data_IF_689588767856
#
_entry.id   IF_689588767856
#
_cell.length_a   1.000
_cell.length_b   1.000
_cell.length_c   1.000
_cell.angle_alpha   90.00
_cell.angle_beta   90.00
_cell.angle_gamma   90.00
#
_symmetry.space_group_name_H-M   'P 1'
#
loop_
_entity.id
_entity.type
_entity.pdbx_description
1 polymer ?
#
# COMPACT_ATOMS: atom_id res chain seq x y z
N UNK A 1 -3.36 -24.95 17.43
CA UNK A 1 -1.59 -23.80 17.17
C UNK A 1 -2.85 -22.26 17.83
N UNK A 2 -2.62 -22.00 18.47
CA UNK A 2 -2.98 -20.69 19.45
C UNK A 2 -3.36 -19.74 18.57
N UNK A 3 -4.61 -19.00 17.85
CA UNK A 3 -4.72 -18.01 17.73
C UNK A 3 -4.05 -16.71 19.01
N UNK A 4 -3.17 -16.58 19.19
CA UNK A 4 -2.20 -15.30 19.55
C UNK A 4 -3.78 -14.13 18.86
N UNK A 5 -4.96 -13.74 19.93
CA UNK A 5 -5.00 -12.29 18.83
C UNK A 5 -4.13 -11.80 18.57
N UNK A 6 -4.22 -11.38 16.99
CA UNK A 6 -3.18 -10.19 16.52
C UNK A 6 -3.91 -9.28 17.04
N UNK A 7 -3.75 -8.44 18.13
CA UNK A 7 -4.33 -7.40 18.62
C UNK A 7 -3.67 -6.25 17.73
N UNK A 8 -5.01 -5.02 17.24
CA UNK A 8 -4.38 -4.22 16.24
C UNK A 8 -5.08 -3.06 17.07
N UNK A 9 -5.10 -2.93 18.07
CA UNK A 9 -5.78 -2.57 19.04
C UNK A 9 -4.65 -0.95 18.72
N UNK A 10 -3.77 -0.74 19.21
CA UNK A 10 -2.60 0.10 19.12
C UNK A 10 -2.62 0.62 17.42
N UNK A 11 -3.14 0.28 16.54
CA UNK A 11 -3.21 0.69 15.23
C UNK A 11 -4.31 1.22 15.04
N UNK A 12 -5.61 0.96 16.23
CA UNK A 12 -6.55 1.74 15.67
C UNK A 12 -6.95 2.78 16.53
N UNK A 13 -6.27 3.00 17.87
CA UNK A 13 -5.98 3.95 18.48
C UNK A 13 -5.48 5.07 17.68
N UNK A 14 -4.11 4.71 17.00
CA UNK A 14 -3.34 5.46 16.32
C UNK A 14 -4.10 6.47 15.18
N UNK A 15 -4.86 5.16 14.51
CA UNK A 15 -5.74 5.83 13.29
C UNK A 15 -6.72 6.87 14.09
N UNK A 16 -7.19 6.94 14.90
CA UNK A 16 -8.88 7.71 16.12
C UNK A 16 -7.71 9.04 16.31
N UNK A 17 -6.45 8.77 16.53
CA UNK A 17 -5.50 9.62 17.31
C UNK A 17 -5.66 10.93 16.06
N UNK A 18 -5.25 10.01 14.83
CA UNK A 18 -4.69 11.16 13.81
C UNK A 18 -5.71 11.16 12.48
N UNK A 19 -6.80 11.26 13.30
CA UNK A 19 -8.20 11.56 12.62
C UNK A 19 -8.49 10.78 11.54
N UNK A 20 -8.11 9.55 11.17
CA UNK A 20 -8.71 8.38 10.54
C UNK A 20 -9.94 8.34 11.06
N UNK A 21 -11.26 8.64 10.36
CA UNK A 21 -12.34 7.81 10.26
C UNK A 21 -13.29 7.04 9.39
N UNK A 22 -14.01 5.69 10.45
CA UNK A 22 -14.21 4.64 9.60
C UNK A 22 -15.55 4.50 9.95
N UNK A 23 -16.56 3.59 9.18
CA UNK A 23 -17.58 2.85 9.91
C UNK A 23 -17.08 1.75 10.81
N UNK A 24 -17.24 0.66 11.30
CA UNK A 24 -17.21 -0.64 12.01
C UNK A 24 -16.67 -1.53 11.46
N UNK A 25 -15.35 -1.19 11.09
CA UNK A 25 -14.56 -2.02 10.57
C UNK A 25 -13.59 -3.37 11.46
N UNK A 26 -12.72 -4.37 10.74
CA UNK A 26 -11.72 -4.98 11.43
C UNK A 26 -10.94 -5.73 10.73
N UNK A 27 -9.88 -6.11 11.28
CA UNK A 27 -8.70 -6.64 9.91
C UNK A 27 -8.87 -7.97 10.63
N UNK A 28 -8.67 -8.63 9.33
CA UNK A 28 -8.25 -10.63 9.56
C UNK A 28 -7.09 -10.93 8.99
N UNK A 29 -6.57 -11.79 9.83
CA UNK A 29 -5.78 -12.25 9.08
C UNK A 29 -5.60 -13.59 8.54
N UNK A 30 -4.92 -13.88 7.63
CA UNK A 30 -5.41 -15.17 6.51
C UNK A 30 -3.36 -15.49 6.36
N UNK A 31 -3.48 -16.99 6.10
CA UNK A 31 -2.31 -17.76 5.81
C UNK A 31 -2.89 -18.13 4.79
N UNK A 32 -1.89 -17.96 2.75
CA UNK A 32 -2.29 -19.01 1.82
C UNK A 32 -0.92 -19.33 1.61
N UNK A 33 -0.66 -20.52 1.86
CA UNK A 33 0.98 -20.90 1.83
C UNK A 33 1.63 -20.02 2.26
N UNK A 34 3.25 -19.27 2.13
CA UNK A 34 3.86 -18.84 2.62
C UNK A 34 3.61 -16.96 2.48
N UNK A 35 2.21 -16.63 1.78
CA UNK A 35 1.88 -15.65 1.93
C UNK A 35 1.04 -15.64 3.12
N UNK A 36 1.46 -14.26 3.48
CA UNK A 36 0.23 -13.62 4.55
C UNK A 36 -0.76 -12.40 4.45
N UNK A 37 -1.80 -12.79 4.74
CA UNK A 37 -2.89 -11.93 4.04
C UNK A 37 -3.55 -11.02 4.80
N UNK A 38 -3.48 -9.54 4.71
CA UNK A 38 -4.53 -8.92 5.71
C UNK A 38 -5.32 -8.28 4.96
N UNK A 39 -6.72 -8.28 5.35
CA UNK A 39 -8.32 -7.97 4.83
C UNK A 39 -9.21 -7.02 6.01
N UNK A 40 -9.66 -5.89 4.99
CA UNK A 40 -10.12 -5.08 5.52
C UNK A 40 -11.65 -5.90 5.52
N UNK A 41 -12.82 -5.82 6.67
CA UNK A 41 -13.93 -5.97 6.83
C UNK A 41 -14.78 -5.24 7.13
N UNK A 42 -16.21 -5.45 7.22
CA UNK A 42 -17.10 -4.27 7.84
C UNK A 42 -17.80 -4.94 8.59
N UNK A 43 -17.94 -4.22 9.61
CA UNK A 43 -19.18 -5.26 10.83
C UNK A 43 -20.21 -4.61 11.22
N UNK A 44 -20.49 -3.65 10.22
CA UNK A 44 -22.21 -3.62 10.18
C UNK A 44 -22.35 -3.25 8.62
N UNK A 45 -24.22 -3.07 8.41
CA UNK A 45 -24.50 -3.15 6.99
C UNK A 45 -24.48 -1.92 6.43
N UNK A 46 -23.51 -1.75 5.11
CA UNK A 46 -23.23 -0.44 4.46
C UNK A 46 -23.79 -0.15 3.09
N UNK A 47 -24.58 0.83 3.26
CA UNK A 47 -25.23 0.99 1.96
C UNK A 47 -23.96 1.43 0.43
N UNK A 48 -24.90 1.36 -0.28
CA UNK A 48 -24.38 1.70 -1.77
C UNK A 48 -24.15 3.38 -1.85
N UNK A 49 -22.79 4.25 -2.19
CA UNK A 49 -22.39 5.10 -1.83
C UNK A 49 -21.70 5.61 -0.66
N UNK A 50 -22.20 4.95 0.49
CA UNK A 50 -21.74 5.33 1.57
C UNK A 50 -19.83 5.92 1.88
N UNK A 51 -19.68 6.54 2.39
CA UNK A 51 -18.12 6.48 2.78
C UNK A 51 -17.67 5.54 4.14
N UNK A 52 -16.86 4.98 3.51
CA UNK A 52 -16.71 3.44 4.21
C UNK A 52 -15.44 4.52 5.61
N UNK A 53 -14.69 4.73 4.92
CA UNK A 53 -13.12 5.31 5.64
C UNK A 53 -12.93 6.44 4.17
N UNK A 54 -12.10 7.58 5.67
CA UNK A 54 -11.75 8.64 5.45
C UNK A 54 -10.37 8.81 6.10
N UNK A 55 -9.70 8.92 5.23
CA UNK A 55 -7.98 9.05 5.81
C UNK A 55 -7.16 10.78 5.89
N UNK A 56 -7.12 11.76 6.45
CA UNK A 56 -6.22 12.79 6.29
C UNK A 56 -5.03 12.27 5.85
N UNK A 57 -4.99 13.08 4.25
CA UNK A 57 -3.42 13.26 3.69
C UNK A 57 -2.26 13.11 4.26
N UNK A 58 -2.28 13.70 5.30
CA UNK A 58 -0.96 14.02 5.92
C UNK A 58 -0.62 13.21 6.93
N UNK A 59 -1.44 12.22 7.39
CA UNK A 59 -1.50 10.70 8.29
C UNK A 59 -0.54 9.62 6.96
N UNK A 60 -0.98 9.53 6.19
CA UNK A 60 -0.20 8.92 4.79
C UNK A 60 1.70 9.09 4.58
N UNK A 61 2.05 7.60 4.25
CA UNK A 61 3.66 7.78 3.80
C UNK A 61 4.18 8.02 2.73
N UNK A 62 4.63 9.03 2.25
CA UNK A 62 5.19 9.43 0.85
C UNK A 62 5.87 10.52 0.95
N UNK A 63 6.61 10.64 -0.12
CA UNK A 63 7.42 11.95 -0.35
C UNK A 63 6.84 13.04 -0.12
N UNK A 64 6.10 13.52 -0.09
CA UNK A 64 5.20 14.78 0.75
C UNK A 64 4.97 14.98 2.13
N UNK A 65 4.58 13.37 2.53
CA UNK A 65 4.39 13.49 4.02
C UNK A 65 5.71 13.23 4.77
N UNK A 66 6.87 12.58 4.15
CA UNK A 66 7.86 12.27 5.44
C UNK A 66 8.86 13.41 4.97
N UNK A 67 8.50 14.11 5.96
CA UNK A 67 10.02 15.59 6.18
C UNK A 67 10.04 15.79 7.34
N UNK A 68 11.25 16.53 7.61
CA UNK A 68 11.69 17.25 8.96
C UNK A 68 11.96 16.05 9.88
N UNK A 69 10.99 16.05 10.80
CA UNK A 69 11.55 14.99 11.74
C UNK A 69 11.24 13.60 12.09
N UNK A 70 10.01 13.52 10.75
CA UNK A 70 9.86 12.02 10.42
C UNK A 70 10.39 11.51 9.59
N UNK A 71 11.60 12.13 8.58
CA UNK A 71 12.40 11.41 7.69
C UNK A 71 13.66 10.67 8.58
N UNK A 72 14.06 9.28 8.39
CA UNK A 72 14.67 8.91 8.91
C UNK A 72 16.37 9.66 8.44
N UNK A 73 16.83 10.09 9.55
CA UNK A 73 18.59 10.44 9.45
C UNK A 73 19.31 9.50 8.46
N UNK A 74 19.77 8.42 8.35
CA UNK A 74 20.21 6.89 7.27
C UNK A 74 19.31 7.23 6.14
N UNK A 75 18.40 8.13 5.72
CA UNK A 75 17.75 8.26 4.40
C UNK A 75 18.33 9.54 4.25
N UNK A 76 19.00 9.82 2.20
CA UNK A 76 18.49 10.79 1.49
C UNK A 76 17.62 11.08 1.64
N UNK A 77 17.33 13.13 1.23
CA UNK A 77 16.50 13.66 0.62
C UNK A 77 15.53 12.90 -0.42
N UNK A 78 14.64 12.59 -0.49
CA UNK A 78 13.84 12.18 -1.80
C UNK A 78 14.54 12.85 -3.06
N UNK A 79 14.36 13.92 -3.42
CA UNK A 79 15.61 14.91 -4.58
C UNK A 79 16.63 13.58 -4.52
N UNK A 80 17.54 13.45 -3.56
CA UNK A 80 18.58 13.88 -3.75
C UNK A 80 18.75 12.04 -4.28
N UNK A 81 17.89 10.99 -3.81
CA UNK A 81 18.01 9.85 -4.05
C UNK A 81 17.29 9.66 -4.99
N UNK A 82 15.91 10.32 -5.53
CA UNK A 82 15.51 10.18 -7.36
C UNK A 82 16.96 10.42 -7.98
N UNK A 83 17.32 11.89 -7.78
CA UNK A 83 18.14 11.82 -8.59
C UNK A 83 19.94 11.11 -9.00
N UNK A 84 20.28 10.50 -7.91
CA UNK A 84 21.47 9.52 -8.22
C UNK A 84 20.53 8.03 -8.45
N UNK A 85 19.38 7.66 -8.52
CA UNK A 85 19.04 6.54 -9.03
C UNK A 85 18.31 6.66 -10.20
N UNK A 86 18.28 7.59 -10.74
CA UNK A 86 17.24 7.70 -12.35
C UNK A 86 18.52 8.12 -13.21
N UNK A 87 19.91 8.56 -12.73
CA UNK A 87 20.73 8.98 -13.26
C UNK A 87 21.61 8.06 -14.48
N UNK A 88 21.32 8.75 -15.47
CA UNK A 88 21.56 7.68 -16.92
C UNK A 88 20.71 6.93 -17.06
N UNK A 89 19.37 7.33 -16.83
CA UNK A 89 17.91 6.12 -17.10
C UNK A 89 18.42 5.18 -16.44
N UNK A 90 18.63 4.83 -15.20
CA UNK A 90 18.96 3.48 -15.00
C UNK A 90 17.62 2.49 -14.39
N UNK A 91 16.59 3.63 -13.89
CA UNK A 91 14.84 3.39 -13.59
C UNK A 91 14.00 4.82 -13.85
N UNK A 92 12.98 4.70 -13.83
CA UNK A 92 11.79 5.79 -13.85
C UNK A 92 11.72 6.32 -12.56
N UNK A 93 10.94 7.23 -12.56
CA UNK A 93 10.69 8.46 -11.87
C UNK A 93 10.08 7.48 -10.41
N UNK A 94 8.96 6.66 -10.45
CA UNK A 94 7.97 6.02 -9.71
C UNK A 94 8.67 4.54 -9.29
N UNK A 95 9.45 4.14 -9.55
CA UNK A 95 10.34 3.51 -9.17
C UNK A 95 11.36 3.36 -8.46
N UNK A 96 12.13 4.73 -8.58
CA UNK A 96 13.19 5.60 -7.85
C UNK A 96 12.26 6.01 -6.32
N UNK A 97 10.98 6.35 -6.18
CA UNK A 97 10.62 6.86 -5.18
C UNK A 97 9.89 5.71 -4.27
N UNK A 98 9.43 4.85 -5.17
CA UNK A 98 9.24 3.44 -4.61
C UNK A 98 10.64 3.12 -3.70
N UNK A 99 11.61 2.65 -4.11
CA UNK A 99 13.18 2.44 -3.61
C UNK A 99 13.11 3.58 -2.48
N UNK A 100 12.92 4.80 -2.32
CA UNK A 100 13.61 5.88 -1.24
C UNK A 100 12.61 5.59 -0.47
N UNK A 101 10.56 5.04 -0.81
CA UNK A 101 9.81 4.95 0.83
C UNK A 101 10.50 3.75 0.90
N UNK A 102 10.60 2.74 0.39
CA UNK A 102 11.48 1.36 0.92
C UNK A 102 12.58 1.27 2.00
N UNK A 103 13.59 2.66 1.51
CA UNK A 103 14.34 2.96 2.33
C UNK A 103 13.95 3.17 3.69
N UNK A 104 12.85 4.50 3.74
CA UNK A 104 12.19 4.74 4.58
C UNK A 104 11.77 3.80 5.85
N UNK A 105 11.03 2.67 5.19
CA UNK A 105 10.33 1.71 5.60
C UNK A 105 10.90 0.70 6.55
N UNK A 106 12.38 0.33 5.78
CA UNK A 106 13.69 -0.41 6.25
C UNK A 106 14.17 0.35 7.60
N UNK A 107 14.42 1.90 7.50
CA UNK A 107 14.65 2.10 8.76
C UNK A 107 14.33 2.17 9.95
N UNK A 108 12.82 2.73 9.75
CA UNK A 108 11.71 2.57 10.87
C UNK A 108 11.64 1.28 11.24
N UNK A 109 11.88 -0.01 10.81
CA UNK A 109 11.42 -1.38 10.93
C UNK A 109 12.63 -1.44 11.81
N UNK A 110 14.22 -0.84 11.15
CA UNK A 110 15.12 -1.30 12.61
C UNK A 110 15.74 -0.32 13.53
N UNK A 111 14.65 0.90 13.55
CA UNK A 111 14.45 1.77 14.44
C UNK A 111 13.67 1.03 15.83
N UNK A 112 12.56 0.83 15.45
CA UNK A 112 12.20 -0.35 16.28
C UNK A 112 12.19 -1.77 16.88
N UNK A 113 13.43 -2.29 15.45
CA UNK A 113 14.17 -3.02 16.57
C UNK A 113 15.04 -2.95 18.01
N UNK A 114 15.75 -1.82 17.26
CA UNK A 114 16.38 -1.21 18.43
C UNK A 114 15.88 -0.56 19.45
N UNK A 115 14.81 -0.62 20.25
CA UNK A 115 13.81 -0.23 20.89
C UNK A 115 13.43 1.24 20.80
N UNK A 116 13.49 2.20 19.72
CA UNK A 116 13.19 3.40 19.78
C UNK A 116 11.39 3.23 19.08
N UNK A 117 10.97 4.00 20.30
CA UNK A 117 9.96 4.64 19.27
C UNK A 117 9.37 5.94 19.05
N UNK A 118 8.68 6.13 18.19
CA UNK A 118 8.34 7.06 17.94
C UNK A 118 6.56 6.98 17.36
N UNK A 119 6.23 7.72 17.15
CA UNK A 119 4.55 8.97 17.08
C UNK A 119 3.90 7.39 15.67
N UNK A 120 4.45 7.21 14.53
CA UNK A 120 4.24 6.56 13.69
C UNK A 120 4.54 4.77 14.14
N UNK A 121 5.17 4.25 15.05
CA UNK A 121 5.64 2.75 15.00
C UNK A 121 3.81 1.80 15.03
N UNK A 122 3.07 2.02 15.45
CA UNK A 122 1.97 1.19 15.50
C UNK A 122 1.29 1.27 13.68
N UNK A 123 2.05 1.80 12.71
CA UNK A 123 1.90 1.55 10.92
C UNK A 123 3.05 0.39 10.49
N UNK A 124 4.24 -0.27 11.39
CA UNK A 124 5.32 -1.05 11.06
C UNK A 124 5.40 -2.45 12.03
N UNK A 125 4.32 -2.26 12.81
CA UNK A 125 3.92 -3.30 13.82
C UNK A 125 4.48 -4.95 12.93
N UNK A 126 4.72 -5.53 13.25
CA UNK A 126 4.78 -7.09 12.85
C UNK A 126 4.10 -7.83 12.50
N UNK A 127 2.62 -7.84 13.23
CA UNK A 127 1.28 -7.92 12.54
C UNK A 127 0.93 -7.27 11.12
N UNK A 128 0.90 -6.20 11.08
CA UNK A 128 0.63 -4.54 10.20
C UNK A 128 1.66 -4.95 8.79
N UNK A 129 2.95 -5.61 9.51
CA UNK A 129 4.14 -5.73 8.31
C UNK A 129 4.78 -7.18 8.61
N UNK A 130 4.54 -7.98 8.55
CA UNK A 130 4.61 -9.43 8.38
C UNK A 130 5.55 -9.70 7.16
N UNK A 131 6.73 -10.53 7.66
CA UNK A 131 7.46 -11.13 6.66
C UNK A 131 6.92 -11.65 4.96
N UNK A 132 7.15 -10.70 3.86
CA UNK A 132 6.60 -11.54 2.91
C UNK A 132 7.42 -12.16 2.25
N UNK A 133 6.93 -13.20 1.38
CA UNK A 133 7.89 -13.97 0.35
C UNK A 133 8.13 -13.05 -0.88
N UNK A 134 8.65 -14.46 -1.81
CA UNK A 134 9.82 -13.29 -2.82
C UNK A 134 8.49 -13.29 -4.17
N UNK A 135 7.88 -12.31 -4.40
CA UNK A 135 7.58 -11.85 -5.55
C UNK A 135 7.89 -12.62 -6.74
N UNK A 136 8.84 -12.58 -7.43
CA UNK A 136 9.15 -13.17 -8.19
C UNK A 136 9.10 -15.03 -8.40
N UNK A 137 8.29 -15.18 -7.99
CA UNK A 137 8.03 -16.62 -7.84
C UNK A 137 6.26 -16.61 -8.66
N UNK A 138 5.71 -17.43 -9.31
CA UNK A 138 4.42 -17.54 -10.02
C UNK A 138 3.25 -18.04 -8.55
N UNK A 139 3.77 -18.97 -7.73
CA UNK A 139 2.52 -19.08 -6.38
C UNK A 139 2.35 -18.06 -5.78
N UNK A 140 3.32 -16.60 -5.59
CA UNK A 140 3.10 -15.28 -5.15
C UNK A 140 2.63 -13.98 -5.59
N UNK A 141 3.47 -13.99 -7.26
CA UNK A 141 3.36 -12.95 -8.18
C UNK A 141 2.08 -11.99 -8.01
N UNK A 142 1.00 -13.01 -8.10
CA UNK A 142 -0.77 -12.22 -8.10
C UNK A 142 -0.98 -11.76 -6.93
N UNK A 143 -0.36 -11.90 -5.65
CA UNK A 143 -0.28 -10.87 -4.37
C UNK A 143 0.20 -9.85 -4.52
N UNK A 144 1.04 -9.33 -5.44
CA UNK A 144 1.29 -7.99 -5.72
C UNK A 144 1.23 -7.16 -6.55
N UNK A 145 0.24 -6.15 -6.52
CA UNK A 145 -0.34 -5.74 -7.57
C UNK A 145 0.26 -5.20 -8.39
N UNK A 146 1.25 -4.41 -8.08
CA UNK A 146 2.60 -3.93 -8.95
C UNK A 146 3.02 -4.85 -9.92
N UNK A 147 3.55 -5.97 -9.71
CA UNK A 147 3.87 -6.71 -10.74
C UNK A 147 3.08 -7.65 -11.19
N UNK A 148 2.02 -7.92 -10.52
CA UNK A 148 0.67 -9.07 -11.27
C UNK A 148 -0.20 -7.97 -12.20
N UNK A 149 -0.24 -7.02 -12.30
CA UNK A 149 -0.83 -6.04 -13.71
C UNK A 149 0.46 -5.70 -14.89
N UNK A 150 1.59 -6.24 -14.27
CA UNK A 150 2.81 -6.08 -15.17
C UNK A 150 2.76 -7.33 -16.41
N UNK A 151 2.23 -8.31 -15.37
CA UNK A 151 2.10 -9.56 -16.43
C UNK A 151 1.08 -9.97 -17.84
N UNK A 152 2.26 -10.08 -18.63
CA UNK A 152 1.58 -10.35 -20.20
C UNK A 152 0.47 -11.18 -19.82
N UNK A 153 -0.82 -11.32 -20.46
CA UNK A 153 -2.13 -12.06 -20.59
C UNK A 153 -1.78 -13.40 -21.10
N UNK A 154 -2.37 -14.63 -21.26
CA UNK A 154 -2.24 -15.50 -21.44
C UNK A 154 -0.71 -16.82 -21.72
N UNK A 155 0.11 -16.07 -20.88
CA UNK A 155 1.26 -16.64 -20.45
C UNK A 155 1.67 -18.16 -20.35
N UNK A 156 2.12 -19.11 -21.13
CA UNK A 156 1.99 -20.45 -20.30
C UNK A 156 3.26 -20.08 -18.73
N UNK A 157 2.89 -21.36 -18.52
CA UNK A 157 3.89 -21.43 -17.16
C UNK A 157 5.18 -21.00 -17.83
N UNK A 158 6.59 -21.28 -18.28
CA UNK A 158 7.63 -21.30 -18.72
C UNK A 158 7.70 -19.56 -19.10
N UNK A 159 6.85 -18.69 -19.71
CA UNK A 159 7.14 -17.77 -20.38
C UNK A 159 7.41 -16.56 -18.66
N UNK A 160 5.94 -17.22 -18.21
CA UNK A 160 5.93 -16.16 -16.90
C UNK A 160 7.10 -16.44 -16.16
N UNK A 161 7.91 -17.41 -15.70
CA UNK A 161 8.87 -18.17 -15.34
C UNK A 161 9.94 -17.49 -15.58
N UNK A 162 10.39 -17.07 -17.00
CA UNK A 162 11.15 -16.01 -17.80
C UNK A 162 11.43 -15.13 -17.65
N UNK A 163 9.81 -14.76 -17.45
CA UNK A 163 9.49 -12.64 -17.33
C UNK A 163 10.21 -12.50 -16.33
N UNK A 164 9.26 -13.12 -14.72
CA UNK A 164 9.84 -13.10 -13.45
C UNK A 164 11.26 -12.99 -13.04
N UNK A 165 12.02 -13.69 -13.98
CA UNK A 165 13.38 -13.94 -13.41
C UNK A 165 14.20 -12.67 -14.12
N UNK A 166 14.13 -12.55 -15.36
CA UNK A 166 14.71 -10.90 -15.65
C UNK A 166 14.02 -10.11 -14.47
N UNK A 167 12.55 -9.90 -14.24
CA UNK A 167 12.48 -8.72 -13.14
C UNK A 167 13.54 -9.30 -11.97
N UNK A 168 13.28 -9.93 -11.41
CA UNK A 168 13.82 -10.28 -10.55
C UNK A 168 15.69 -10.06 -10.62
N UNK A 169 16.31 -10.53 -11.64
CA UNK A 169 17.55 -9.35 -11.55
C UNK A 169 17.76 -7.93 -12.07
N UNK A 170 16.91 -7.35 -12.57
CA UNK A 170 16.83 -6.35 -12.90
C UNK A 170 16.31 -5.43 -11.32
N UNK A 171 15.18 -5.54 -10.81
CA UNK A 171 15.23 -5.35 -9.29
C UNK A 171 15.92 -5.29 -8.19
N UNK A 172 16.84 -6.73 -8.45
CA UNK A 172 18.13 -6.79 -7.73
C UNK A 172 19.46 -5.98 -7.63
N UNK A 173 19.43 -5.24 -9.25
CA UNK A 173 20.04 -4.45 -9.19
C UNK A 173 20.01 -3.20 -9.01
N UNK A 174 18.48 -2.69 -9.27
CA UNK A 174 18.27 -1.63 -8.82
C UNK A 174 18.43 -1.52 -7.23
N UNK A 175 18.18 -2.54 -6.20
CA UNK A 175 18.18 -2.47 -4.97
C UNK A 175 19.68 -2.73 -4.08
N UNK A 176 20.81 -3.26 -4.78
CA UNK A 176 21.96 -2.94 -4.68
C UNK A 176 22.53 -1.30 -5.02
N UNK A 177 22.05 -0.96 -5.84
CA UNK A 177 22.58 0.49 -6.58
C UNK A 177 21.92 1.43 -5.18
N UNK A 178 20.49 1.36 -4.97
CA UNK A 178 20.04 1.82 -3.47
C UNK A 178 20.38 1.67 -2.52
N UNK A 179 21.03 0.39 -1.72
CA UNK A 179 21.19 0.04 -1.14
C UNK A 179 23.57 1.05 -0.88
N UNK A 180 23.61 0.55 -2.34
CA UNK A 180 24.90 1.87 -2.43
C UNK A 180 24.73 2.73 -1.48
N UNK A 181 23.63 3.83 -2.20
CA UNK A 181 23.44 5.17 -2.34
C UNK A 181 22.88 5.61 -0.94
N UNK A 182 22.54 4.50 -0.16
CA UNK A 182 22.61 4.92 2.25
C UNK A 182 24.28 4.77 2.11
N UNK A 183 24.71 3.78 1.79
CA UNK A 183 26.20 3.72 2.57
C UNK A 183 26.44 4.45 2.00
N UNK A 184 27.09 5.00 1.17
CA UNK A 184 27.80 6.24 -0.06
C UNK A 184 27.25 7.82 1.18
N UNK A 185 25.51 8.39 1.44
CA UNK A 185 25.12 9.23 2.48
C UNK A 185 25.82 8.81 3.68
N UNK A 186 25.40 7.73 4.23
CA UNK A 186 26.02 7.42 5.90
C UNK A 186 27.10 7.63 6.20
N UNK A 187 28.55 7.27 4.63
CA UNK A 187 30.19 7.70 4.49
C UNK A 187 30.53 9.37 4.33
N UNK A 188 29.83 9.77 3.83
CA UNK A 188 29.74 11.46 3.84
C UNK A 188 29.20 12.32 4.86
N UNK A 189 28.26 11.47 5.71
CA UNK A 189 27.94 12.10 6.91
C UNK A 189 28.30 11.45 8.40
N UNK A 190 29.44 10.39 8.48
CA UNK A 190 30.13 9.65 9.01
C UNK A 190 29.97 9.84 10.95
N UNK A 191 29.74 11.57 10.95
CA UNK A 191 29.66 12.19 12.24
C UNK A 191 28.60 12.17 13.07
N UNK A 192 27.20 12.20 11.79
CA UNK A 192 25.66 12.61 12.27
C UNK A 192 25.27 11.14 12.25
N UNK A 193 25.44 10.32 11.37
CA UNK A 193 24.84 8.84 11.14
C UNK A 193 25.75 7.74 10.99
N UNK A 194 25.28 7.17 12.46
CA UNK A 194 25.42 6.01 13.02
C UNK A 194 25.43 4.52 11.64
N UNK A 195 26.43 4.35 11.58
CA UNK A 195 26.06 2.95 10.22
C UNK A 195 25.14 2.11 10.81
N UNK A 196 25.07 1.85 12.13
CA UNK A 196 23.81 1.04 13.08
C UNK A 196 22.52 1.46 12.46
N UNK A 197 22.17 2.78 12.20
CA UNK A 197 20.97 3.08 11.41
C UNK A 197 20.86 2.98 10.00
N UNK A 198 21.80 1.86 8.82
CA UNK A 198 21.63 2.04 7.51
C UNK A 198 20.84 0.33 7.69
N UNK A 199 19.94 0.46 7.07
CA UNK A 199 19.23 -0.89 6.86
C UNK A 199 20.67 -1.50 5.87
N UNK A 200 20.15 -3.20 6.07
CA UNK A 200 21.22 -4.08 5.50
C UNK A 200 20.25 -4.40 4.43
N UNK A 201 20.99 -4.79 2.76
CA UNK A 201 20.40 -5.35 1.89
C UNK A 201 19.26 -6.38 2.00
N UNK A 202 19.01 -6.91 3.43
CA UNK A 202 17.93 -7.82 3.15
C UNK A 202 16.87 -7.27 4.27
N UNK A 203 17.00 -6.19 4.65
CA UNK A 203 16.09 -5.22 5.62
C UNK A 203 15.59 -4.21 4.44
N UNK A 204 16.48 -4.09 3.42
CA UNK A 204 15.71 -3.47 1.81
C UNK A 204 15.04 -4.09 1.09
N UNK A 205 15.00 -5.07 0.75
CA UNK A 205 14.77 -6.19 0.03
C UNK A 205 13.17 -6.08 0.60
N UNK A 206 12.87 -6.82 2.33
CA UNK A 206 11.96 -6.90 2.54
C UNK A 206 10.87 -5.78 2.60
N UNK A 207 11.51 -4.37 3.01
CA UNK A 207 10.87 -3.64 3.16
C UNK A 207 10.24 -3.00 1.35
N UNK A 208 10.52 -3.21 0.24
CA UNK A 208 10.79 -3.01 -1.16
C UNK A 208 9.78 -3.80 -1.75
N UNK A 209 9.61 -5.43 -0.81
CA UNK A 209 8.54 -6.16 -0.96
C UNK A 209 7.01 -5.61 -0.35
N UNK A 210 7.23 -5.29 0.85
CA UNK A 210 6.17 -4.38 1.41
C UNK A 210 5.50 -3.41 0.35
N UNK A 211 6.11 -2.61 -0.02
CA UNK A 211 5.94 -1.67 -0.88
C UNK A 211 5.55 -1.88 -1.92
N UNK A 212 5.38 -2.54 -2.89
CA UNK A 212 5.11 -3.46 -4.13
C UNK A 212 3.90 -4.33 -3.78
N UNK A 213 3.77 -4.49 -2.24
CA UNK A 213 2.44 -5.42 -1.83
C UNK A 213 1.30 -4.80 -1.64
N UNK A 214 1.54 -3.27 -0.80
CA UNK A 214 0.63 -2.54 -0.24
C UNK A 214 0.12 -0.95 -0.66
N UNK A 215 1.71 -0.27 -1.16
CA UNK A 215 2.04 0.83 -1.34
C UNK A 215 0.88 0.95 -2.65
N UNK A 216 -0.22 2.06 -2.83
CA UNK A 216 -0.90 2.86 -3.79
C UNK A 216 -0.26 4.11 -4.54
N UNK A 217 -0.64 4.23 -5.70
CA UNK A 217 -0.19 5.65 -6.62
C UNK A 217 -1.25 6.94 -6.20
N UNK A 218 -0.69 7.71 -5.34
CA UNK A 218 -1.60 8.61 -5.21
C UNK A 218 -1.25 10.23 -5.90
N UNK A 219 -2.03 10.98 -6.39
CA UNK A 219 -1.30 12.35 -6.92
C UNK A 219 -0.82 12.99 -6.13
N UNK A 220 0.30 13.54 -6.87
CA UNK A 220 0.87 14.89 -6.01
C UNK A 220 -0.16 16.09 -5.56
N UNK A 221 -0.11 16.20 -4.30
CA UNK A 221 -0.61 17.19 -3.27
C UNK A 221 -1.93 17.07 -3.03
N UNK A 222 -2.50 15.07 -3.30
CA UNK A 222 -3.39 14.44 -3.06
C UNK A 222 -4.53 15.32 -4.08
N UNK A 223 -4.48 16.28 -5.19
CA UNK A 223 -5.33 16.88 -6.18
C UNK A 223 -6.79 16.24 -5.81
N UNK A 224 -7.75 16.77 -5.88
CA UNK A 224 -9.09 15.74 -5.59
C UNK A 224 -9.60 14.85 -7.28
N UNK A 225 -9.90 14.01 -7.12
CA UNK A 225 -10.46 13.63 -7.57
C UNK A 225 -12.15 13.34 -7.75
N UNK A 226 -12.70 13.81 -6.57
CA UNK A 226 -14.61 13.83 -6.49
C UNK A 226 -14.98 14.76 -7.28
N UNK A 227 -15.75 14.78 -8.17
CA UNK A 227 -16.93 13.64 -7.68
C UNK A 227 -16.51 12.06 -8.43
N UNK A 228 -15.50 12.12 -9.24
CA UNK A 228 -14.68 11.12 -9.89
C UNK A 228 -14.48 10.00 -8.56
N UNK A 229 -13.88 8.88 -9.33
CA UNK A 229 -13.15 7.76 -8.11
C UNK A 229 -11.39 8.81 -8.93
N UNK A 230 -10.54 7.76 -8.33
CA UNK A 230 -9.53 7.85 -8.35
C UNK A 230 -9.49 7.17 -9.91
N UNK A 231 -9.27 6.42 -10.61
CA UNK A 231 -9.24 5.70 -11.49
C UNK A 231 -9.83 6.62 -12.50
N UNK A 232 -10.64 7.45 -12.70
CA UNK A 232 -11.55 8.56 -13.55
C UNK A 232 -10.06 9.77 -13.87
N UNK A 233 -9.91 10.41 -12.87
CA UNK A 233 -8.87 11.00 -12.71
C UNK A 233 -7.37 10.88 -13.44
N UNK A 234 -6.96 9.62 -13.42
CA UNK A 234 -5.69 9.31 -13.90
C UNK A 234 -6.10 8.81 -15.44
N UNK A 235 -7.74 8.15 -15.59
CA UNK A 235 -7.57 8.13 -17.05
C UNK A 235 -7.74 9.78 -17.64
N UNK A 236 -8.19 10.80 -17.21
CA UNK A 236 -8.76 12.16 -17.57
C UNK A 236 -7.65 12.70 -17.62
N UNK A 237 -6.25 13.07 -16.63
CA UNK A 237 -5.02 13.25 -16.39
C UNK A 237 -3.87 12.60 -16.19
N UNK A 238 -3.56 12.15 -17.58
CA UNK A 238 -2.89 10.95 -17.77
C UNK A 238 -1.15 11.99 -17.67
N UNK A 239 -1.23 12.60 -17.68
CA UNK A 239 0.27 13.84 -17.53
C UNK A 239 0.73 14.05 -15.78
N UNK A 240 -0.68 13.44 -14.62
CA UNK A 240 -0.49 13.66 -13.91
C UNK A 240 0.41 13.05 -13.04
N UNK A 241 1.74 13.82 -12.32
CA UNK A 241 2.51 13.62 -11.43
C UNK A 241 2.25 12.24 -9.96
N UNK A 242 2.67 11.19 -10.12
CA UNK A 242 2.14 10.25 -9.11
C UNK A 242 2.98 10.02 -8.05
N UNK A 243 3.00 9.79 -6.98
CA UNK A 243 3.79 8.74 -5.75
C UNK A 243 3.36 7.68 -5.06
N UNK A 244 3.54 7.03 -5.19
CA UNK A 244 3.62 5.29 -4.15
C UNK A 244 3.34 6.29 -2.98
N UNK A 245 2.51 5.69 -2.26
CA UNK A 245 2.21 5.89 -0.59
C UNK A 245 1.36 4.59 -0.18
N UNK A 246 2.03 5.01 1.36
CA UNK A 246 1.03 3.87 2.57
C UNK A 246 -0.28 4.84 2.80
N UNK A 247 -1.58 4.76 2.92
CA UNK A 247 -2.56 4.91 3.01
C UNK A 247 -3.18 4.01 4.11
N UNK A 248 -2.93 4.35 5.57
CA UNK A 248 -3.05 3.80 6.90
C UNK A 248 -4.55 3.47 6.86
N UNK A 249 -4.84 1.52 6.81
CA UNK A 249 -5.88 0.95 6.89
C UNK A 249 -6.84 0.77 5.24
N UNK A 250 -6.20 1.62 4.30
CA UNK A 250 -6.48 1.69 3.07
C UNK A 250 -5.59 0.13 2.56
N UNK A 251 -4.60 0.41 2.38
CA UNK A 251 -3.23 -0.56 2.37
C UNK A 251 -3.15 -1.53 2.78
N UNK A 252 -4.34 -1.66 3.46
CA UNK A 252 -5.31 -3.17 3.87
C UNK A 252 -6.01 -3.75 2.94
N UNK A 253 -6.56 -3.48 2.18
CA UNK A 253 -7.76 -3.63 1.26
C UNK A 253 -7.31 -4.41 -0.01
N UNK A 254 -7.87 -5.51 -0.16
CA UNK A 254 -7.24 -6.27 -1.02
C UNK A 254 -7.89 -5.96 -2.42
N UNK A 255 -6.92 -6.68 -3.80
CA UNK A 255 -7.47 -6.24 -4.92
C UNK A 255 -8.61 -7.79 -5.38
N UNK A 256 -9.32 -7.60 -5.79
CA UNK A 256 -10.12 -8.89 -6.08
C UNK A 256 -9.68 -10.32 -6.75
N UNK A 257 -8.44 -9.72 -7.84
CA UNK A 257 -6.94 -9.93 -8.54
C UNK A 257 -6.50 -11.41 -7.02
N UNK A 258 -6.27 -10.80 -6.37
CA UNK A 258 -5.71 -11.62 -4.79
C UNK A 258 -6.99 -12.95 -4.88
N UNK A 259 -7.82 -12.78 -4.63
CA UNK A 259 -8.52 -13.91 -4.10
C UNK A 259 -8.98 -14.81 -5.57
N UNK A 260 -8.56 -14.65 -6.63
CA UNK A 260 -8.97 -16.17 -7.25
C UNK A 260 -7.75 -16.81 -7.11
N UNK A 261 -6.46 -15.95 -6.71
CA UNK A 261 -5.27 -17.30 -6.79
C UNK A 261 -5.33 -18.33 -5.34
N UNK A 262 -6.22 -17.86 -4.65
CA UNK A 262 -6.56 -18.55 -3.30
C UNK A 262 -7.73 -19.44 -3.20
N UNK A 263 -8.43 -19.59 -4.95
CA UNK A 263 -9.36 -20.72 -4.83
C UNK A 263 -8.54 -21.62 -5.93
N UNK A 264 -7.71 -21.37 -6.58
CA UNK A 264 -7.15 -22.27 -7.08
C UNK A 264 -5.94 -23.28 -6.40
N UNK A 265 -5.18 -22.40 -5.48
CA UNK A 265 -4.43 -23.57 -4.75
C UNK A 265 -5.40 -24.14 -3.77
N UNK A 266 -6.35 -24.01 -3.74
CA UNK A 266 -7.24 -25.37 -2.16
C UNK A 266 -8.08 -26.25 -3.34
N UNK A 267 -7.63 -26.30 -4.71
CA UNK A 267 -8.43 -27.41 -5.45
C UNK A 267 -7.91 -28.84 -5.64
N UNK A 268 -6.45 -29.01 -4.95
CA UNK A 268 -6.63 -30.47 -4.45
C UNK A 268 -6.19 -31.03 -3.42
N UNK A 269 -7.44 -31.61 -3.38
CA UNK A 269 -7.54 -33.02 -2.80
C UNK A 269 -8.87 -33.78 -2.20
N UNK A 270 -9.24 -34.46 -3.14
CA UNK A 270 -10.25 -35.52 -2.87
C UNK A 270 -11.50 -35.70 -2.29
N UNK A 271 -12.51 -35.63 -3.17
CA UNK A 271 -13.46 -36.36 -2.98
C UNK A 271 -15.14 -36.09 -2.76
N UNK A 272 -15.99 -36.21 -2.89
CA UNK A 272 -17.25 -36.95 -2.97
C UNK A 272 -18.15 -36.57 -4.23
N UNK A 273 -18.68 -37.86 -4.88
CA UNK A 273 -19.58 -38.05 -5.93
C UNK A 273 -20.57 -37.63 -5.42
N UNK A 274 -21.51 -36.93 -6.34
CA UNK A 274 -23.24 -37.21 -6.56
C UNK A 274 -23.71 -36.21 -7.84
N UNK A 275 -24.73 -36.75 -8.29
CA UNK A 275 -24.96 -36.69 -9.44
C UNK A 275 -25.55 -34.98 -9.97
N UNK A 276 -25.24 -34.64 -11.03
CA UNK A 276 -26.18 -33.89 -12.24
C UNK A 276 -26.74 -32.88 -12.12
N UNK A 277 -26.17 -31.55 -12.70
CA UNK A 277 -26.31 -30.35 -13.40
C UNK A 277 -25.37 -30.23 -14.23
N UNK A 278 -25.75 -29.49 -14.80
CA UNK A 278 -24.31 -28.91 -16.25
C UNK A 278 -24.84 -27.44 -15.52
N UNK A 279 -24.18 -26.68 -14.91
CA UNK A 279 -23.71 -25.44 -14.52
C UNK A 279 -22.41 -25.27 -14.89
N UNK A 280 -22.50 -24.68 -16.34
CA UNK A 280 -21.30 -23.74 -16.29
C UNK A 280 -20.62 -22.94 -15.38
N UNK A 281 -19.56 -23.21 -14.92
CA UNK A 281 -18.43 -22.36 -14.27
C UNK A 281 -17.95 -21.38 -14.89
N UNK A 282 -18.71 -20.61 -15.23
CA UNK A 282 -17.95 -19.23 -15.34
C UNK A 282 -17.53 -19.66 -14.07
N UNK A 283 -15.62 -19.04 -13.71
CA UNK A 283 -15.48 -18.36 -11.93
C UNK A 283 -15.62 -17.59 -12.32
N UNK A 284 -17.05 -16.38 -11.07
CA UNK A 284 -17.29 -15.67 -11.28
C UNK A 284 -16.36 -14.94 -10.30
N UNK A 285 -15.75 -13.41 -10.82
CA UNK A 285 -14.73 -12.76 -10.79
C UNK A 285 -15.36 -11.74 -9.71
N UNK A 286 -15.17 -12.03 -8.42
CA UNK A 286 -15.90 -10.89 -7.48
C UNK A 286 -15.50 -9.81 -7.58
N UNK A 287 -16.43 -8.72 -8.42
CA UNK A 287 -15.73 -7.80 -8.60
C UNK A 287 -15.26 -6.52 -7.64
N UNK A 288 -14.85 -5.77 -7.72
CA UNK A 288 -14.40 -4.68 -6.80
C UNK A 288 -15.79 -3.88 -6.33
N UNK A 289 -15.84 -3.77 -4.40
CA UNK A 289 -16.99 -3.35 -4.39
C UNK A 289 -16.97 -2.18 -3.31
N UNK A 290 -15.62 -0.85 -3.56
CA UNK A 290 -15.45 -0.22 -3.09
C UNK A 290 -14.21 0.71 -4.10
N UNK A 291 -14.58 2.04 -4.14
CA UNK A 291 -13.36 2.95 -5.02
C UNK A 291 -13.30 3.84 -4.20
N UNK A 292 -11.80 4.80 -4.51
CA UNK A 292 -11.26 5.17 -3.70
C UNK A 292 -11.12 6.68 -4.65
N UNK A 293 -11.19 7.60 -3.08
CA UNK A 293 -11.31 8.83 -3.89
C UNK A 293 -10.51 9.97 -3.24
N UNK A 294 -9.88 11.23 -3.66
CA UNK A 294 -9.14 12.27 -3.30
C UNK A 294 -10.12 13.21 -3.01
N UNK A 295 -10.59 14.24 -2.22
CA UNK A 295 -11.05 15.34 -1.76
C UNK A 295 -10.48 16.45 -0.69
N UNK A 296 -10.79 17.36 -0.60
CA UNK A 296 -11.22 18.44 0.69
C UNK A 296 -12.15 18.44 1.52
N UNK A 297 -11.96 18.36 2.35
CA UNK A 297 -12.66 18.72 4.17
C UNK A 297 -13.53 20.35 4.25
N UNK A 298 -13.41 20.91 2.95
CA UNK A 298 -14.14 22.21 3.62
C UNK A 298 -15.05 22.38 1.83
N UNK A 299 -16.62 22.28 2.24
CA UNK A 299 -16.93 23.77 2.84
C UNK A 299 -17.77 23.00 4.46
N UNK A 300 -17.45 23.86 5.47
CA UNK A 300 -18.49 23.79 6.80
C UNK A 300 -19.21 25.27 7.09
N UNK A 301 -20.05 25.27 6.77
CA UNK A 301 -21.04 26.58 6.87
C UNK A 301 -21.64 26.79 8.37
N UNK A 302 -20.74 27.39 9.09
CA UNK A 302 -21.51 27.82 10.40
C UNK A 302 -22.66 28.76 9.87
N UNK A 303 -23.56 28.76 10.62
CA UNK A 303 -24.85 29.32 10.37
C UNK A 303 -25.26 30.91 11.21
N UNK A 304 -23.94 31.51 11.90
CA UNK A 304 -23.62 32.42 12.61
C UNK A 304 -23.01 33.13 11.89
N UNK A 305 -22.03 33.29 10.91
CA UNK A 305 -21.17 33.87 10.29
C UNK A 305 -20.86 33.51 9.00
N UNK A 306 -21.54 34.58 8.34
CA UNK A 306 -21.50 34.97 6.89
C UNK A 306 -19.98 35.05 6.51
N UNK A 307 -18.71 34.74 6.83
CA UNK A 307 -17.38 35.17 6.28
C UNK A 307 -16.64 34.05 6.55
N UNK A 308 -16.01 34.04 4.69
CA UNK A 308 -15.19 32.53 4.54
C UNK A 308 -13.80 33.48 5.04
N UNK A 309 -13.52 31.75 6.22
CA UNK A 309 -11.82 32.53 6.76
C UNK A 309 -10.91 30.94 6.51
N UNK A 310 -10.36 31.32 5.46
CA UNK A 310 -9.73 30.25 4.55
C UNK A 310 -8.64 30.07 5.54
N UNK A 311 -8.35 29.27 6.88
CA UNK A 311 -7.12 29.12 7.19
C UNK A 311 -6.36 28.16 6.41
N UNK A 312 -5.55 28.31 5.47
CA UNK A 312 -4.36 27.62 5.30
C UNK A 312 -3.13 28.05 5.97
N UNK A 313 -3.36 26.83 7.01
CA UNK A 313 -1.87 27.02 7.92
C UNK A 313 -1.02 25.88 7.45
N UNK A 314 -1.44 24.91 6.70
CA UNK A 314 -0.43 23.98 6.02
C UNK A 314 -0.68 23.18 4.78
N UNK A 315 0.37 23.22 3.39
CA UNK A 315 -0.48 22.83 2.17
C UNK A 315 -0.72 21.57 2.85
N UNK A 316 -1.85 20.89 2.28
CA UNK A 316 -2.79 19.74 2.53
C UNK A 316 -3.21 19.22 3.38
N UNK A 317 -3.45 20.06 4.75
CA UNK A 317 -4.59 19.55 5.72
C UNK A 317 -5.39 19.63 5.67
N UNK A 318 -6.11 20.01 4.45
CA UNK A 318 -7.68 19.76 4.35
C UNK A 318 -8.06 18.50 3.10
N UNK A 319 -6.54 18.51 3.07
CA UNK A 319 -6.88 16.95 1.81
C UNK A 319 -7.00 15.85 2.69
N UNK A 320 -7.86 15.26 1.98
CA UNK A 320 -8.36 13.64 2.74
C UNK A 320 -8.13 12.21 1.34
N UNK A 321 -8.25 11.01 1.71
CA UNK A 321 -8.19 10.25 0.56
C UNK A 321 -9.49 9.39 1.63
N UNK A 322 -10.34 8.94 0.59
CA UNK A 322 -11.90 8.64 0.95
C UNK A 322 -12.33 7.26 0.48
N UNK A 323 -12.51 6.15 0.99
CA UNK A 323 -13.08 5.06 0.02
C UNK A 323 -15.02 4.94 0.37
N UNK A 324 -15.32 4.74 -0.47
CA UNK A 324 -16.82 4.88 -1.04
C UNK A 324 -17.42 2.95 -1.13
N UNK A 325 -18.16 2.46 -0.86
CA UNK A 325 -19.07 1.26 -1.45
C UNK A 325 -19.57 1.77 -2.54
N UNK A 326 -19.47 0.84 -3.42
CA UNK A 326 -20.02 1.13 -4.48
C UNK A 326 -20.86 0.21 -5.11
N UNK A 327 -21.05 -0.59 -4.09
CA UNK A 327 -22.75 -1.68 -3.62
C UNK A 327 -23.11 -1.76 -2.33
N UNK A 328 -24.03 -2.15 -2.00
CA UNK A 328 -24.58 -2.94 -0.62
C UNK A 328 -23.78 -3.74 -0.08
N UNK A 329 -22.71 -3.32 1.10
CA UNK A 329 -22.42 -4.64 2.24
C UNK A 329 -22.88 -5.11 3.27
N UNK A 330 -23.02 -6.35 3.82
CA UNK A 330 -23.58 -7.02 4.52
C UNK A 330 -22.82 -7.21 5.67
N UNK A 331 -22.50 -7.15 7.25
CA UNK A 331 -22.00 -7.24 7.83
C UNK A 331 -20.96 -8.93 7.65
N UNK A 332 -19.66 -8.51 8.00
CA UNK A 332 -18.74 -9.89 7.87
C UNK A 332 -17.70 -9.70 5.96
N UNK A 333 -19.01 -8.88 5.45
CA UNK A 333 -18.50 -8.43 3.83
C UNK A 333 -16.99 -7.51 3.81
N UNK A 334 -15.91 -8.74 3.34
CA UNK A 334 -14.53 -7.88 2.62
C UNK A 334 -14.67 -6.41 2.24
N UNK A 335 -13.85 -5.88 2.51
CA UNK A 335 -13.45 -4.45 1.36
C UNK A 335 -12.78 -4.84 0.31
N UNK A 336 -12.98 -4.71 -0.91
CA UNK A 336 -12.29 -5.12 -2.20
C UNK A 336 -11.94 -3.91 -3.44
N UNK A 337 -11.11 -3.25 -3.52
CA UNK A 337 -10.03 -2.37 -4.23
C UNK A 337 -9.57 -2.40 -4.94
N UNK A 338 -10.11 -2.17 -6.26
CA UNK A 338 -9.28 -2.58 -7.35
C UNK A 338 -8.14 -0.89 -7.61
N UNK A 339 -6.73 -1.43 -7.68
CA UNK A 339 -5.86 -0.57 -7.52
C UNK A 339 -5.29 -0.44 -9.16
N UNK A 340 -6.05 -0.49 -9.99
CA UNK A 340 -6.11 -0.50 -11.75
C UNK A 340 -6.18 0.66 -12.05
N UNK A 341 -5.36 1.20 -11.71
CA UNK A 341 -5.25 2.70 -12.89
C UNK A 341 -4.00 2.17 -13.79
N UNK A 342 -4.48 1.87 -15.47
CA UNK A 342 -3.59 1.88 -16.07
C UNK A 342 -2.42 2.55 -17.01
#
# INVERSE_FOLDING_TARGET
MSNADDDFSDLWEWCAEKGVVSKKLFIRRNMQGLMPHLSLHVGESVRAGAVVLTVPYLVTLNAQTIRGDMKPLAVPSVRTMCAFLTRRRRMDIITAKSLWLSSCVACYRRLLFQGRDFNISPLFSRALMPLLPSPFVSSHVRSFPSIASMLPEGLNNTAEESFLSSLKLETEGQLRVTHAALQFYQKRHASRISSQLVPSLDELRMAYRTVMHRSMLLPLDCVPSAPGDLADLFTERPDIEVLPSFVPLVDIIRSPSVLQSSNEAAGGVVGSRQHGKAVSQQQQQQPSNCALYTCTHADFVSSGSRRRVVFETSPLSSRRVVVCAMSDLKEGDELLLDYSSE
#
